data_IF_541730886812
#
_entry.id   IF_541730886812
#
_cell.length_a   1.000
_cell.length_b   1.000
_cell.length_c   1.000
_cell.angle_alpha   90.00
_cell.angle_beta   90.00
_cell.angle_gamma   90.00
#
_symmetry.space_group_name_H-M   'P 1'
#
loop_
_entity.id
_entity.type
_entity.pdbx_description
1 polymer ?
2 non-polymer ?
3 water ?
#
# COMPACT_ATOMS: atom_id res chain seq x y z
N UNK A 1 -15.05 4.31 46.11
CA UNK A 1 -14.79 2.90 46.13
C UNK A 1 -15.33 2.11 44.92
N UNK A 2 -15.23 2.71 43.73
CA UNK A 2 -15.68 2.06 42.51
C UNK A 2 -14.50 1.48 41.72
N UNK A 3 -13.36 1.34 42.39
CA UNK A 3 -12.12 0.94 41.75
C UNK A 3 -11.44 -0.43 41.91
N UNK A 4 -12.08 -1.31 42.67
CA UNK A 4 -11.54 -2.63 42.92
C UNK A 4 -10.91 -3.27 41.69
N UNK A 5 -11.49 -3.00 40.53
CA UNK A 5 -10.99 -3.55 39.27
C UNK A 5 -10.30 -2.49 38.42
N UNK A 6 -10.23 -1.27 38.96
CA UNK A 6 -9.58 -0.17 38.26
C UNK A 6 -8.07 -0.37 38.19
N UNK A 7 -7.54 -1.20 39.08
CA UNK A 7 -6.12 -1.51 39.08
C UNK A 7 -5.83 -2.82 38.36
N UNK A 8 -6.89 -3.59 38.11
CA UNK A 8 -6.76 -4.88 37.44
C UNK A 8 -6.93 -4.74 35.92
N UNK A 9 -7.54 -3.64 35.50
CA UNK A 9 -7.76 -3.37 34.08
C UNK A 9 -6.53 -3.67 33.23
N UNK A 10 -5.49 -2.86 33.40
CA UNK A 10 -4.25 -3.02 32.66
C UNK A 10 -3.74 -4.46 32.77
N UNK A 11 -4.57 -5.41 32.37
CA UNK A 11 -4.23 -6.82 32.43
C UNK A 11 -2.92 -7.09 31.70
N UNK A 12 -2.54 -6.17 30.80
CA UNK A 12 -1.30 -6.31 30.04
C UNK A 12 -0.70 -4.96 29.63
N UNK A 13 0.23 -4.47 30.46
CA UNK A 13 1.02 -3.29 30.14
C UNK A 13 2.08 -3.69 29.13
N UNK A 14 2.34 -2.81 28.16
CA UNK A 14 3.28 -3.12 27.08
C UNK A 14 4.19 -1.95 26.71
N UNK A 15 5.48 -2.14 26.92
CA UNK A 15 6.50 -1.15 26.56
C UNK A 15 7.60 -1.76 25.69
N UNK A 16 8.07 -2.93 26.09
CA UNK A 16 9.18 -3.62 25.43
C UNK A 16 8.71 -4.50 24.27
N UNK A 17 9.18 -4.19 23.06
CA UNK A 17 8.78 -4.91 21.85
C UNK A 17 9.34 -4.34 20.56
N UNK A 18 9.80 -3.09 20.63
CA UNK A 18 10.37 -2.37 19.48
C UNK A 18 11.72 -2.94 19.04
N UNK A 19 12.12 -2.58 17.82
CA UNK A 19 13.42 -2.96 17.26
C UNK A 19 13.72 -2.11 16.02
N UNK A 20 14.98 -1.80 15.78
CA UNK A 20 15.38 -0.97 14.63
C UNK A 20 15.50 -1.78 13.34
N UNK A 21 15.10 -1.17 12.22
CA UNK A 21 15.18 -1.83 10.90
C UNK A 21 16.20 -1.18 9.97
N UNK A 22 16.82 -2.02 9.14
CA UNK A 22 17.80 -1.55 8.15
C UNK A 22 17.18 -1.53 6.76
N UNK A 23 17.34 -0.40 6.07
CA UNK A 23 16.82 -0.22 4.72
C UNK A 23 17.87 -0.52 3.65
N UNK A 24 17.45 -0.90 2.42
CA UNK A 24 16.07 -1.16 1.97
C UNK A 24 15.45 -2.39 2.64
N UNK A 25 14.29 -2.18 3.26
CA UNK A 25 13.60 -3.22 4.01
C UNK A 25 12.68 -4.04 3.11
N UNK A 26 13.00 -5.32 2.96
CA UNK A 26 12.15 -6.25 2.22
C UNK A 26 11.16 -6.94 3.16
N UNK A 27 9.88 -6.87 2.81
CA UNK A 27 8.79 -7.33 3.67
C UNK A 27 8.77 -8.83 3.99
N UNK A 28 9.63 -9.60 3.33
CA UNK A 28 9.78 -11.03 3.65
C UNK A 28 10.35 -11.19 5.06
N UNK A 29 11.06 -10.16 5.52
CA UNK A 29 11.64 -10.11 6.86
C UNK A 29 10.66 -9.52 7.88
N UNK A 30 9.45 -10.07 7.92
CA UNK A 30 8.44 -9.65 8.88
C UNK A 30 8.58 -10.46 10.17
N UNK A 31 7.97 -9.98 11.25
CA UNK A 31 8.09 -10.64 12.57
C UNK A 31 6.74 -11.10 13.12
N UNK A 32 5.98 -11.79 12.27
CA UNK A 32 4.71 -12.46 12.63
C UNK A 32 3.59 -11.56 13.20
N UNK A 33 3.83 -10.95 14.36
CA UNK A 33 2.80 -10.14 15.02
C UNK A 33 3.29 -8.72 15.33
N UNK A 34 3.83 -8.05 14.31
CA UNK A 34 4.46 -6.75 14.47
C UNK A 34 4.05 -5.76 13.37
N UNK A 35 4.34 -4.47 13.60
CA UNK A 35 4.00 -3.41 12.66
C UNK A 35 5.24 -2.66 12.18
N UNK A 36 5.02 -1.54 11.49
CA UNK A 36 6.10 -0.67 11.04
C UNK A 36 5.73 0.80 11.23
N UNK A 37 6.30 1.42 12.26
CA UNK A 37 6.12 2.85 12.51
C UNK A 37 7.41 3.58 12.13
N UNK A 38 7.34 4.40 11.08
CA UNK A 38 8.48 5.17 10.61
C UNK A 38 8.33 6.63 10.98
N UNK A 39 9.28 7.13 11.79
CA UNK A 39 9.27 8.50 12.28
C UNK A 39 10.66 9.14 12.07
N UNK A 40 10.81 10.45 12.38
CA UNK A 40 12.12 11.09 12.30
C UNK A 40 13.13 10.56 13.33
N UNK A 41 12.62 9.92 14.39
CA UNK A 41 13.47 9.33 15.44
C UNK A 41 14.29 8.14 14.92
N UNK A 42 13.79 7.52 13.86
CA UNK A 42 14.45 6.37 13.26
C UNK A 42 13.43 5.43 12.64
N UNK A 43 13.92 4.29 12.16
CA UNK A 43 13.06 3.28 11.55
C UNK A 43 12.97 2.05 12.44
N UNK A 44 11.76 1.77 12.93
CA UNK A 44 11.57 0.69 13.90
C UNK A 44 10.44 -0.29 13.56
N UNK A 45 10.40 -1.39 14.31
CA UNK A 45 9.43 -2.46 14.12
C UNK A 45 8.80 -2.85 15.47
N UNK A 46 7.58 -2.37 15.71
CA UNK A 46 6.90 -2.56 16.99
C UNK A 46 5.60 -3.36 16.83
N UNK A 47 5.34 -4.26 17.78
CA UNK A 47 4.19 -5.17 17.72
C UNK A 47 2.88 -4.52 18.19
N UNK A 48 1.76 -4.98 17.66
CA UNK A 48 0.42 -4.57 18.13
C UNK A 48 0.27 -4.86 19.62
N UNK A 49 0.99 -5.89 20.07
CA UNK A 49 1.09 -6.25 21.48
C UNK A 49 1.62 -5.07 22.28
N UNK A 50 2.62 -4.38 21.72
CA UNK A 50 3.25 -3.23 22.38
C UNK A 50 2.74 -1.89 21.85
N UNK A 51 2.72 -1.73 20.52
CA UNK A 51 2.33 -0.47 19.88
C UNK A 51 0.88 -0.09 20.16
N UNK A 52 0.69 1.12 20.67
CA UNK A 52 -0.65 1.66 20.92
C UNK A 52 -0.91 2.87 20.02
N UNK A 53 -0.11 3.00 18.96
CA UNK A 53 -0.40 3.90 17.85
C UNK A 53 -1.21 3.07 16.85
N UNK A 54 -2.37 2.61 17.30
CA UNK A 54 -3.14 1.57 16.64
C UNK A 54 -4.56 2.01 16.34
N UNK A 55 -5.25 1.22 15.52
CA UNK A 55 -6.68 1.37 15.30
C UNK A 55 -7.40 0.80 16.53
N UNK A 56 -7.70 1.67 17.48
CA UNK A 56 -8.29 1.32 18.79
C UNK A 56 -9.05 -0.02 18.81
N UNK A 57 -10.06 -0.11 17.96
CA UNK A 57 -10.86 -1.32 17.77
C UNK A 57 -11.26 -1.47 16.31
N UNK A 58 -10.83 -0.49 15.51
CA UNK A 58 -11.18 -0.39 14.09
C UNK A 58 -10.61 -1.54 13.28
N UNK A 59 -11.45 -2.11 12.42
CA UNK A 59 -11.08 -3.27 11.59
C UNK A 59 -10.47 -2.87 10.25
N UNK A 60 -9.64 -3.76 9.71
CA UNK A 60 -9.00 -3.54 8.42
C UNK A 60 -9.41 -4.63 7.40
N UNK A 61 -9.55 -4.25 6.12
CA UNK A 61 -9.94 -5.21 5.08
C UNK A 61 -8.87 -6.27 4.83
N UNK A 62 -9.32 -7.47 4.49
CA UNK A 62 -8.43 -8.58 4.17
C UNK A 62 -8.07 -8.58 2.68
N UNK A 63 -7.11 -9.42 2.29
CA UNK A 63 -6.73 -9.58 0.89
C UNK A 63 -7.92 -10.00 0.04
N UNK A 64 -8.82 -10.77 0.65
CA UNK A 64 -10.07 -11.20 0.02
C UNK A 64 -11.00 -10.01 -0.23
N UNK A 65 -11.17 -9.15 0.76
CA UNK A 65 -11.97 -7.92 0.63
C UNK A 65 -11.42 -7.04 -0.49
N UNK A 66 -10.11 -7.09 -0.69
CA UNK A 66 -9.43 -6.34 -1.74
C UNK A 66 -9.65 -6.96 -3.13
N UNK A 67 -9.73 -8.28 -3.18
CA UNK A 67 -10.00 -8.99 -4.44
C UNK A 67 -11.42 -8.71 -4.94
N UNK A 68 -12.37 -8.67 -4.01
CA UNK A 68 -13.77 -8.35 -4.33
C UNK A 68 -13.86 -6.90 -4.83
N UNK A 69 -13.09 -6.02 -4.21
CA UNK A 69 -12.98 -4.63 -4.66
C UNK A 69 -12.36 -4.54 -6.06
N UNK A 70 -11.37 -5.39 -6.32
CA UNK A 70 -10.73 -5.50 -7.63
C UNK A 70 -11.72 -5.94 -8.70
N UNK A 71 -12.53 -6.95 -8.37
CA UNK A 71 -13.57 -7.46 -9.26
C UNK A 71 -14.61 -6.37 -9.55
N UNK A 72 -14.87 -5.52 -8.56
CA UNK A 72 -15.83 -4.43 -8.70
C UNK A 72 -15.18 -3.06 -8.96
N UNK A 73 -14.06 -3.06 -9.67
CA UNK A 73 -13.36 -1.83 -10.05
C UNK A 73 -14.27 -0.86 -10.80
N UNK A 74 -14.98 -1.39 -11.81
CA UNK A 74 -15.81 -0.61 -12.73
C UNK A 74 -16.94 0.15 -12.03
N UNK A 75 -17.41 -0.38 -10.90
CA UNK A 75 -18.48 0.23 -10.15
C UNK A 75 -17.98 1.35 -9.23
N UNK A 76 -16.74 1.22 -8.77
CA UNK A 76 -16.15 2.18 -7.83
C UNK A 76 -14.98 2.98 -8.43
N UNK A 77 -15.21 3.62 -9.58
CA UNK A 77 -14.16 4.37 -10.28
C UNK A 77 -13.68 5.59 -9.48
N UNK A 78 -14.63 6.46 -9.11
CA UNK A 78 -14.30 7.71 -8.42
C UNK A 78 -13.81 7.53 -6.98
N UNK A 79 -14.10 6.38 -6.38
CA UNK A 79 -13.57 6.03 -5.08
C UNK A 79 -12.09 5.66 -5.21
N UNK A 80 -11.76 4.95 -6.29
CA UNK A 80 -10.40 4.49 -6.54
C UNK A 80 -9.62 5.44 -7.45
N UNK A 81 -10.13 6.66 -7.62
CA UNK A 81 -9.55 7.62 -8.57
C UNK A 81 -8.04 7.82 -8.39
N UNK A 82 -7.58 7.92 -7.14
CA UNK A 82 -6.15 8.07 -6.82
C UNK A 82 -5.29 6.98 -7.44
N UNK A 83 -5.79 5.75 -7.39
CA UNK A 83 -5.13 4.59 -7.98
C UNK A 83 -4.95 4.76 -9.48
N UNK A 84 -6.01 5.22 -10.15
CA UNK A 84 -6.01 5.34 -11.61
C UNK A 84 -5.18 6.52 -12.14
N UNK A 85 -5.02 7.56 -11.32
CA UNK A 85 -4.17 8.70 -11.68
C UNK A 85 -2.71 8.28 -11.82
N UNK A 86 -2.35 7.16 -11.19
CA UNK A 86 -1.00 6.62 -11.24
C UNK A 86 -0.58 6.09 -12.60
N UNK A 87 -1.57 5.71 -13.42
CA UNK A 87 -1.31 5.22 -14.76
C UNK A 87 -0.95 6.34 -15.73
N UNK A 88 -1.12 7.59 -15.29
CA UNK A 88 -0.88 8.79 -16.08
C UNK A 88 -1.59 8.74 -17.44
N UNK A 89 -2.86 8.33 -17.39
CA UNK A 89 -3.75 8.24 -18.57
C UNK A 89 -3.36 7.14 -19.58
N UNK A 90 -2.31 6.39 -19.27
CA UNK A 90 -1.84 5.32 -20.17
C UNK A 90 -2.78 4.11 -20.15
N UNK A 91 -3.26 3.74 -21.34
CA UNK A 91 -4.23 2.66 -21.48
C UNK A 91 -3.61 1.26 -21.51
N UNK A 92 -2.34 1.16 -21.91
CA UNK A 92 -1.64 -0.12 -21.91
C UNK A 92 -1.40 -0.61 -20.49
N UNK A 93 -0.89 0.29 -19.64
CA UNK A 93 -0.66 0.00 -18.23
C UNK A 93 -1.93 -0.45 -17.53
N UNK A 94 -3.06 0.11 -17.98
CA UNK A 94 -4.38 -0.22 -17.41
C UNK A 94 -4.81 -1.65 -17.70
N UNK A 95 -4.60 -2.11 -18.94
CA UNK A 95 -4.94 -3.50 -19.29
C UNK A 95 -3.96 -4.49 -18.66
N UNK A 96 -2.77 -4.01 -18.30
CA UNK A 96 -1.79 -4.81 -17.58
C UNK A 96 -2.23 -5.07 -16.14
N UNK A 97 -2.87 -4.07 -15.54
CA UNK A 97 -3.37 -4.17 -14.16
C UNK A 97 -4.53 -5.16 -14.03
N UNK A 98 -5.31 -5.27 -15.10
CA UNK A 98 -6.44 -6.22 -15.14
C UNK A 98 -5.96 -7.68 -15.19
N UNK A 99 -4.66 -7.86 -15.44
CA UNK A 99 -4.03 -9.17 -15.41
C UNK A 99 -3.33 -9.43 -14.08
N UNK A 100 -3.12 -8.35 -13.31
CA UNK A 100 -2.42 -8.42 -12.04
C UNK A 100 -3.24 -7.83 -10.90
N UNK A 101 -4.13 -8.64 -10.29
CA UNK A 101 -4.93 -8.17 -9.15
C UNK A 101 -4.16 -7.73 -7.90
N UNK A 102 -2.97 -8.32 -7.61
CA UNK A 102 -2.22 -7.85 -6.44
C UNK A 102 -1.83 -6.37 -6.49
N UNK A 103 -1.63 -5.82 -7.69
CA UNK A 103 -1.32 -4.41 -7.84
C UNK A 103 -2.44 -3.55 -7.24
N UNK A 104 -3.68 -3.82 -7.61
CA UNK A 104 -4.82 -3.14 -7.02
C UNK A 104 -4.99 -3.50 -5.54
N UNK A 105 -4.94 -4.80 -5.26
CA UNK A 105 -5.12 -5.31 -3.89
C UNK A 105 -4.19 -4.63 -2.88
N UNK A 106 -2.91 -4.58 -3.20
CA UNK A 106 -1.90 -3.94 -2.32
C UNK A 106 -2.20 -2.46 -2.13
N UNK A 107 -2.56 -1.76 -3.19
CA UNK A 107 -2.97 -0.36 -3.07
C UNK A 107 -4.20 -0.22 -2.18
N UNK A 108 -5.21 -1.05 -2.43
CA UNK A 108 -6.45 -1.06 -1.66
C UNK A 108 -6.16 -1.21 -0.16
N UNK A 109 -5.24 -2.10 0.17
CA UNK A 109 -4.85 -2.35 1.56
C UNK A 109 -4.08 -1.17 2.16
N UNK A 110 -3.16 -0.62 1.39
CA UNK A 110 -2.36 0.52 1.83
C UNK A 110 -3.21 1.79 2.00
N UNK A 111 -4.14 2.01 1.08
CA UNK A 111 -5.04 3.16 1.14
C UNK A 111 -5.98 3.08 2.34
N UNK A 112 -6.39 1.86 2.69
CA UNK A 112 -7.27 1.62 3.83
C UNK A 112 -6.68 2.12 5.14
N UNK A 113 -5.38 1.87 5.32
CA UNK A 113 -4.65 2.36 6.50
C UNK A 113 -4.30 3.83 6.33
N UNK A 114 -3.47 4.14 5.34
CA UNK A 114 -3.05 5.52 5.05
C UNK A 114 -3.74 6.07 3.82
N UNK A 115 -4.56 7.10 4.02
CA UNK A 115 -5.32 7.71 2.93
C UNK A 115 -4.47 8.70 2.12
N UNK A 116 -3.41 9.22 2.74
CA UNK A 116 -2.54 10.21 2.10
C UNK A 116 -1.35 9.55 1.40
N UNK A 117 -1.63 8.87 0.29
CA UNK A 117 -0.61 8.17 -0.49
C UNK A 117 -0.73 8.46 -1.99
N UNK A 118 0.40 8.42 -2.69
CA UNK A 118 0.44 8.65 -4.14
C UNK A 118 1.00 7.41 -4.84
N UNK A 119 0.16 6.67 -5.58
CA UNK A 119 0.66 5.52 -6.32
C UNK A 119 1.21 5.91 -7.70
N UNK A 120 2.29 5.25 -8.11
CA UNK A 120 2.81 5.42 -9.47
C UNK A 120 3.04 4.06 -10.13
N UNK A 121 2.68 3.97 -11.41
CA UNK A 121 2.74 2.72 -12.16
C UNK A 121 3.82 2.77 -13.26
N UNK A 122 4.54 1.66 -13.39
CA UNK A 122 5.58 1.51 -14.41
C UNK A 122 5.59 0.07 -14.94
N UNK A 123 6.07 -0.10 -16.16
CA UNK A 123 6.14 -1.44 -16.78
C UNK A 123 7.45 -1.71 -17.50
N UNK A 124 8.01 -2.89 -17.25
CA UNK A 124 9.15 -3.41 -17.99
C UNK A 124 9.00 -4.92 -18.19
N UNK A 125 9.41 -5.40 -19.35
CA UNK A 125 9.29 -6.82 -19.73
C UNK A 125 7.85 -7.34 -19.70
N UNK A 126 6.90 -6.43 -19.88
CA UNK A 126 5.48 -6.76 -19.93
C UNK A 126 4.82 -7.03 -18.58
N UNK A 127 5.44 -6.55 -17.51
CA UNK A 127 4.92 -6.73 -16.16
C UNK A 127 4.73 -5.38 -15.47
N UNK A 128 3.65 -5.25 -14.71
CA UNK A 128 3.32 -4.00 -14.04
C UNK A 128 3.90 -3.89 -12.63
N UNK A 129 4.53 -2.76 -12.35
CA UNK A 129 5.14 -2.47 -11.06
C UNK A 129 4.44 -1.26 -10.44
N UNK A 130 4.58 -1.09 -9.13
CA UNK A 130 3.92 0.02 -8.43
C UNK A 130 4.80 0.61 -7.32
N UNK A 131 4.80 1.94 -7.26
CA UNK A 131 5.50 2.67 -6.20
C UNK A 131 4.53 3.59 -5.47
N UNK A 132 4.28 3.28 -4.21
CA UNK A 132 3.37 4.09 -3.38
C UNK A 132 4.19 5.12 -2.60
N UNK A 133 3.88 6.40 -2.83
CA UNK A 133 4.60 7.49 -2.20
C UNK A 133 3.82 8.04 -1.00
N UNK A 134 4.50 8.16 0.13
CA UNK A 134 3.88 8.67 1.35
C UNK A 134 4.06 10.16 1.50
N UNK A 135 2.94 10.88 1.61
CA UNK A 135 2.94 12.34 1.74
C UNK A 135 3.49 12.79 3.09
N UNK A 136 2.95 12.20 4.16
CA UNK A 136 3.40 12.49 5.52
C UNK A 136 4.67 11.73 5.89
N UNK A 137 5.56 12.35 6.68
CA UNK A 137 6.74 11.64 7.16
C UNK A 137 6.46 10.83 8.43
N UNK A 138 5.20 10.83 8.86
CA UNK A 138 4.77 10.10 10.05
C UNK A 138 4.13 8.76 9.65
N UNK A 139 4.92 7.95 8.94
CA UNK A 139 4.45 6.68 8.35
C UNK A 139 4.21 5.61 9.42
N UNK A 140 3.09 4.91 9.28
CA UNK A 140 2.73 3.80 10.17
C UNK A 140 1.95 2.74 9.40
N UNK A 141 2.49 1.52 9.36
CA UNK A 141 1.86 0.41 8.66
C UNK A 141 1.43 -0.66 9.67
N UNK A 142 0.11 -0.73 9.97
CA UNK A 142 -0.44 -1.70 10.92
C UNK A 142 -0.14 -3.15 10.56
N UNK A 143 -0.06 -4.01 11.58
CA UNK A 143 0.28 -5.43 11.40
C UNK A 143 -0.67 -6.14 10.46
N UNK A 144 -1.97 -5.96 10.68
CA UNK A 144 -3.01 -6.56 9.85
C UNK A 144 -2.83 -6.22 8.39
N UNK A 145 -2.55 -4.94 8.12
CA UNK A 145 -2.30 -4.43 6.77
C UNK A 145 -1.14 -5.15 6.09
N UNK A 146 -0.03 -5.32 6.81
CA UNK A 146 1.17 -5.99 6.26
C UNK A 146 0.90 -7.46 5.94
N UNK A 147 0.27 -8.16 6.88
CA UNK A 147 -0.08 -9.58 6.72
C UNK A 147 -0.89 -9.81 5.45
N UNK A 148 -1.84 -8.91 5.19
CA UNK A 148 -2.70 -9.01 4.01
C UNK A 148 -1.94 -8.70 2.71
N UNK A 149 -0.97 -7.79 2.80
CA UNK A 149 -0.11 -7.45 1.65
C UNK A 149 0.76 -8.63 1.24
N UNK A 150 1.19 -9.41 2.22
CA UNK A 150 2.01 -10.60 1.98
C UNK A 150 1.18 -11.73 1.40
N UNK A 151 -0.12 -11.75 1.74
CA UNK A 151 -1.07 -12.70 1.17
C UNK A 151 -1.40 -12.32 -0.26
N UNK A 152 -1.52 -11.02 -0.52
CA UNK A 152 -1.87 -10.50 -1.83
C UNK A 152 -0.74 -10.70 -2.85
N UNK A 153 0.50 -10.55 -2.39
CA UNK A 153 1.67 -10.67 -3.26
C UNK A 153 2.17 -12.10 -3.38
N UNK A 154 2.57 -12.68 -2.25
CA UNK A 154 3.14 -14.03 -2.17
C UNK A 154 4.35 -14.27 -3.10
N UNK A 155 4.27 -15.30 -3.93
CA UNK A 155 5.44 -15.79 -4.69
C UNK A 155 5.90 -14.91 -5.87
N UNK A 156 5.07 -13.97 -6.30
CA UNK A 156 5.34 -13.20 -7.52
C UNK A 156 5.96 -11.82 -7.31
N UNK A 157 5.68 -11.19 -6.16
CA UNK A 157 6.07 -9.80 -5.95
C UNK A 157 7.12 -9.59 -4.87
N UNK A 158 7.89 -8.52 -5.01
CA UNK A 158 8.86 -8.11 -4.00
C UNK A 158 8.53 -6.71 -3.47
N UNK A 159 7.69 -6.68 -2.44
CA UNK A 159 7.31 -5.44 -1.78
C UNK A 159 8.47 -4.98 -0.90
N UNK A 160 8.89 -3.72 -1.07
CA UNK A 160 10.06 -3.19 -0.38
C UNK A 160 9.81 -1.75 0.09
N UNK A 161 9.97 -1.52 1.39
CA UNK A 161 9.87 -0.18 1.97
C UNK A 161 11.24 0.48 2.00
N UNK A 162 11.34 1.65 1.39
CA UNK A 162 12.59 2.40 1.31
C UNK A 162 12.35 3.91 1.38
N UNK A 163 13.33 4.64 1.91
CA UNK A 163 13.24 6.09 2.07
C UNK A 163 14.21 6.81 1.12
N UNK A 164 13.66 7.66 0.26
CA UNK A 164 14.43 8.54 -0.61
C UNK A 164 13.85 9.95 -0.47
N UNK A 165 14.60 10.96 -0.91
CA UNK A 165 14.14 12.35 -0.86
C UNK A 165 13.45 12.67 0.46
N UNK A 166 13.99 12.13 1.56
CA UNK A 166 13.42 12.35 2.88
C UNK A 166 11.90 12.05 2.90
N UNK A 167 11.48 11.09 2.08
CA UNK A 167 10.08 10.67 2.01
C UNK A 167 10.11 9.14 1.95
N UNK A 168 8.99 8.50 2.27
CA UNK A 168 8.91 7.04 2.29
C UNK A 168 8.18 6.51 1.04
N UNK A 169 8.72 5.42 0.47
CA UNK A 169 8.11 4.76 -0.69
C UNK A 169 8.09 3.24 -0.56
N UNK A 170 6.93 2.64 -0.80
CA UNK A 170 6.80 1.18 -0.90
C UNK A 170 6.81 0.78 -2.37
N UNK A 171 7.84 0.02 -2.75
CA UNK A 171 8.01 -0.42 -4.13
C UNK A 171 7.55 -1.86 -4.33
N UNK A 172 6.45 -2.01 -5.08
CA UNK A 172 5.90 -3.31 -5.41
C UNK A 172 6.44 -3.75 -6.78
N UNK A 173 7.31 -4.75 -6.78
CA UNK A 173 7.96 -5.22 -7.99
C UNK A 173 7.48 -6.61 -8.42
N UNK A 174 6.93 -6.70 -9.62
CA UNK A 174 6.42 -7.94 -10.17
C UNK A 174 7.53 -8.72 -10.88
N UNK A 175 7.81 -9.92 -10.38
CA UNK A 175 8.87 -10.76 -10.93
C UNK A 175 8.35 -11.79 -11.92
N UNK A 176 7.07 -12.13 -11.78
CA UNK A 176 6.39 -13.07 -12.69
C UNK A 176 4.87 -12.84 -12.67
N UNK A 177 4.24 -13.06 -13.83
CA UNK A 177 2.78 -12.96 -13.94
C UNK A 177 2.18 -14.34 -14.20
N UNK A 178 2.01 -15.12 -13.12
CA UNK A 178 1.27 -16.37 -13.20
C UNK A 178 -0.20 -16.02 -13.30
N UNK A 179 -0.84 -16.49 -14.36
CA UNK A 179 -2.18 -16.07 -14.77
C UNK A 179 -3.23 -15.95 -13.67
N UNK A 180 -4.07 -14.91 -13.77
CA UNK A 180 -5.14 -14.67 -12.82
C UNK A 180 -6.30 -15.64 -13.01
N UNK A 181 -7.03 -15.91 -11.92
CA UNK A 181 -8.14 -16.86 -11.95
C UNK A 181 -9.46 -16.18 -12.28
N UNK A 182 -9.42 -14.85 -12.43
CA UNK A 182 -10.61 -14.05 -12.75
C UNK A 182 -10.33 -13.10 -13.93
N UNK A 183 -11.39 -12.47 -14.43
CA UNK A 183 -11.26 -11.51 -15.53
C UNK A 183 -12.16 -10.29 -15.34
N UNK A 184 -11.59 -9.10 -15.59
CA UNK A 184 -12.31 -7.84 -15.54
C UNK A 184 -12.62 -7.39 -16.98
N UNK A 185 -13.81 -6.82 -17.17
CA UNK A 185 -14.15 -6.22 -18.45
C UNK A 185 -13.34 -4.93 -18.63
N UNK A 186 -12.29 -5.03 -19.44
CA UNK A 186 -11.28 -3.97 -19.61
C UNK A 186 -11.83 -2.76 -20.38
N UNK A 187 -12.57 -3.02 -21.45
CA UNK A 187 -13.10 -1.96 -22.32
C UNK A 187 -13.99 -0.97 -21.57
N UNK A 188 -14.82 -1.51 -20.67
CA UNK A 188 -15.69 -0.70 -19.81
C UNK A 188 -14.85 0.18 -18.87
N UNK A 189 -13.78 -0.41 -18.32
CA UNK A 189 -12.87 0.31 -17.46
C UNK A 189 -12.12 1.40 -18.21
N UNK A 190 -11.65 1.09 -19.42
CA UNK A 190 -10.87 2.02 -20.24
C UNK A 190 -11.66 3.24 -20.71
N UNK A 191 -12.92 3.04 -21.09
CA UNK A 191 -13.77 4.16 -21.50
C UNK A 191 -14.11 5.05 -20.29
N UNK A 192 -14.31 4.43 -19.13
CA UNK A 192 -14.63 5.15 -17.90
C UNK A 192 -13.44 5.96 -17.34
N UNK A 193 -12.23 5.54 -17.67
CA UNK A 193 -11.02 6.27 -17.26
C UNK A 193 -10.78 7.50 -18.15
N UNK A 194 -11.16 7.38 -19.42
CA UNK A 194 -11.11 8.52 -20.35
C UNK A 194 -12.15 9.58 -20.00
N UNK A 195 -13.26 9.14 -19.40
CA UNK A 195 -14.33 10.01 -18.94
C UNK A 195 -13.90 10.86 -17.73
N UNK A 196 -12.93 10.34 -16.98
CA UNK A 196 -12.39 11.02 -15.81
C UNK A 196 -11.64 12.31 -16.18
N UNK A 197 -11.90 13.36 -15.41
CA UNK A 197 -11.15 14.60 -15.53
C UNK A 197 -9.93 14.51 -14.63
N UNK A 198 -8.75 14.73 -15.21
CA UNK A 198 -7.51 14.80 -14.44
C UNK A 198 -7.34 16.22 -13.88
N UNK A 199 -7.50 16.39 -12.55
CA UNK A 199 -7.44 17.71 -11.95
C UNK A 199 -6.02 18.28 -12.01
N UNK A 200 -5.93 19.60 -12.19
CA UNK A 200 -4.66 20.31 -12.33
C UNK A 200 -3.67 20.00 -11.19
N UNK A 201 -4.12 20.16 -9.95
CA UNK A 201 -3.29 19.93 -8.76
C UNK A 201 -2.80 18.49 -8.64
N UNK A 202 -3.62 17.54 -9.07
CA UNK A 202 -3.27 16.13 -9.09
C UNK A 202 -2.19 15.87 -10.15
N UNK A 203 -2.28 16.56 -11.28
CA UNK A 203 -1.28 16.46 -12.33
C UNK A 203 -0.03 17.28 -12.03
N UNK A 204 -0.19 18.35 -11.25
CA UNK A 204 0.93 19.18 -10.80
C UNK A 204 1.74 18.46 -9.73
N UNK A 205 1.09 17.58 -8.98
CA UNK A 205 1.74 16.81 -7.92
C UNK A 205 2.82 15.88 -8.47
N UNK A 206 2.54 15.22 -9.59
CA UNK A 206 3.50 14.32 -10.22
C UNK A 206 4.81 15.01 -10.60
N UNK A 207 4.70 16.23 -11.12
CA UNK A 207 5.87 17.03 -11.50
C UNK A 207 6.65 17.58 -10.30
N UNK A 208 6.07 17.43 -9.11
CA UNK A 208 6.77 17.75 -7.86
C UNK A 208 7.59 16.53 -7.43
N UNK A 209 7.26 15.37 -8.00
CA UNK A 209 7.96 14.12 -7.72
C UNK A 209 8.77 13.60 -8.90
N UNK A 210 8.70 14.26 -10.05
CA UNK A 210 9.37 13.76 -11.26
C UNK A 210 10.90 13.80 -11.20
N UNK A 211 11.43 14.58 -10.26
CA UNK A 211 12.85 14.54 -9.91
C UNK A 211 13.15 13.21 -9.20
N UNK A 212 12.15 12.63 -8.54
CA UNK A 212 12.34 11.37 -7.81
C UNK A 212 11.75 10.08 -8.42
N UNK A 213 10.70 10.22 -9.23
CA UNK A 213 9.95 9.09 -9.79
C UNK A 213 10.89 8.30 -10.70
N UNK A 214 11.57 9.00 -11.61
CA UNK A 214 12.49 8.40 -12.57
C UNK A 214 13.66 7.65 -11.93
N UNK A 215 14.00 8.04 -10.69
CA UNK A 215 15.04 7.39 -9.91
C UNK A 215 14.57 6.01 -9.43
N UNK A 216 13.29 5.92 -9.07
CA UNK A 216 12.68 4.66 -8.68
C UNK A 216 12.34 3.81 -9.91
N UNK A 217 12.06 4.48 -11.02
CA UNK A 217 11.72 3.81 -12.28
C UNK A 217 12.94 3.20 -12.97
N UNK A 218 13.67 2.40 -12.20
CA UNK A 218 14.79 1.61 -12.71
C UNK A 218 14.60 0.17 -12.22
N UNK A 219 13.69 0.02 -11.25
CA UNK A 219 13.32 -1.26 -10.63
C UNK A 219 14.49 -1.97 -9.94
#
# INVERSE_FOLDING_TARGET
>A
PELELKYLNMMKMAITGKESICLPFNFHSHRQHTCLDISPYGNEQVSRIACTSCEDNRILPTASDAMVAFINQTSNIMKNRNFYYGFCKSSELLKLSTNQPPIFQIYYLLHAANHDIVPFMHAEDGRLHMHVIFENPDVHIPCDCITQMLTAAREDYSVTLNIVRDHVVISVLCHAVSASSVKIDVTILQRKIDEMDIPNDVSESFERYKELIQELCQS
#
